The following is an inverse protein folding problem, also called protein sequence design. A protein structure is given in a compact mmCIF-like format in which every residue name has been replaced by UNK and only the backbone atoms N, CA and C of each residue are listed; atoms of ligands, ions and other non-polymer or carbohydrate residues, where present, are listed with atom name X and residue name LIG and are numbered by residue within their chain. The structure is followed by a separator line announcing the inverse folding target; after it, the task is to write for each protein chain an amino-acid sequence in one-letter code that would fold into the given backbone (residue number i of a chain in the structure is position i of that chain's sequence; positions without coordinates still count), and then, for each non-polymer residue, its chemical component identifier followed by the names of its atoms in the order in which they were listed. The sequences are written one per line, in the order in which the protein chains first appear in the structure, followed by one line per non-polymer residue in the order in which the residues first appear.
data_IF_058237188643
#
_entry.id   IF_058237188643
#
_cell.length_a   1.000
_cell.length_b   1.000
_cell.length_c   1.000
_cell.angle_alpha   90.00
_cell.angle_beta   90.00
_cell.angle_gamma   90.00
#
_symmetry.space_group_name_H-M   'P 1'
#
loop_
_entity.id
_entity.type
_entity.pdbx_description
1 polymer ?
#
# COMPACT_ATOMS: atom_id res chain seq x y z
N UNK A 1 -4.72 3.01 16.29
CA UNK A 1 -4.78 4.30 15.70
C UNK A 1 -4.15 4.04 14.40
N UNK A 2 -4.42 3.46 13.04
CA UNK A 2 -3.73 3.32 11.72
C UNK A 2 -2.89 4.17 11.78
N UNK A 3 -1.26 3.82 11.32
CA UNK A 3 -0.01 5.14 11.21
C UNK A 3 -0.05 5.83 10.06
N UNK A 4 -0.31 7.09 9.91
CA UNK A 4 -0.62 7.97 8.56
C UNK A 4 1.07 7.54 7.87
N UNK A 5 2.04 7.20 8.48
CA UNK A 5 3.19 6.65 7.85
C UNK A 5 2.77 5.71 6.61
N UNK A 6 2.10 4.73 6.89
CA UNK A 6 1.57 3.54 5.25
C UNK A 6 1.02 4.42 4.53
N UNK A 7 0.00 5.41 4.08
CA UNK A 7 -0.58 6.14 3.20
C UNK A 7 0.44 7.26 2.51
N UNK A 8 1.90 7.33 3.32
CA UNK A 8 2.51 7.68 2.66
C UNK A 8 3.86 7.14 1.93
N UNK A 9 3.70 5.91 1.99
CA UNK A 9 4.21 4.73 1.69
C UNK A 9 2.72 4.10 0.50
N UNK A 10 2.28 4.52 -0.23
CA UNK A 10 1.18 3.57 -0.36
C UNK A 10 1.08 3.42 -2.20
N UNK A 11 1.06 1.85 -2.10
CA UNK A 11 1.63 1.80 -3.73
C UNK A 11 0.06 1.27 -4.16
N UNK A 12 -0.59 1.80 -5.15
CA UNK A 12 -1.32 1.26 -5.97
C UNK A 12 -1.35 0.35 -6.63
N UNK A 13 -2.27 -0.74 -6.69
CA UNK A 13 -2.30 -2.19 -7.72
C UNK A 13 -3.39 -2.02 -8.53
N UNK A 14 -3.20 -3.53 -9.43
CA UNK A 14 -4.86 -3.45 -9.62
C UNK A 14 -5.73 -4.51 -9.37
N UNK A 15 -6.70 -4.41 -9.67
CA UNK A 15 -7.95 -4.89 -9.20
C UNK A 15 -8.64 -4.22 -7.35
N UNK A 16 -9.33 -5.56 -6.91
CA UNK A 16 -10.27 -5.56 -5.68
C UNK A 16 -9.17 -6.79 -5.21
N UNK A 17 -8.88 -5.79 -4.10
CA UNK A 17 -7.97 -7.02 -3.37
C UNK A 17 -8.18 -7.61 -1.68
N UNK A 18 -8.65 -8.69 -1.45
CA UNK A 18 -9.23 -9.13 -0.02
C UNK A 18 -8.96 -8.12 1.09
N UNK A 19 -7.44 -7.87 1.08
CA UNK A 19 -6.79 -7.01 2.13
C UNK A 19 -5.15 -6.60 1.77
N UNK A 20 -4.95 -5.39 1.62
CA UNK A 20 -3.93 -5.08 1.70
C UNK A 20 -2.83 -5.69 2.49
N UNK A 21 -2.22 -6.94 2.18
CA UNK A 21 -0.83 -7.09 2.99
C UNK A 21 0.46 -6.27 3.53
N UNK A 22 0.76 -6.44 4.93
CA UNK A 22 1.55 -5.74 5.30
C UNK A 22 2.51 -4.57 4.47
N UNK A 23 2.55 -4.88 3.15
CA UNK A 23 3.75 -4.08 2.07
C UNK A 23 2.43 -3.02 1.59
N UNK A 24 1.60 -3.02 1.91
CA UNK A 24 0.46 -1.99 1.49
C UNK A 24 0.31 -1.70 0.30
N UNK A 25 -0.89 -2.31 -0.58
CA UNK A 25 -1.24 -1.94 -1.93
C UNK A 25 -2.39 -2.21 -2.39
N UNK A 26 -3.40 -1.48 -2.83
CA UNK A 26 -4.86 -1.20 -3.02
C UNK A 26 -5.41 -0.80 -4.54
N UNK A 27 -6.17 -0.88 -4.84
CA UNK A 27 -6.12 -0.11 -6.10
C UNK A 27 -6.47 1.12 -5.47
N UNK A 28 -7.19 2.05 -6.41
CA UNK A 28 -7.15 3.48 -5.94
C UNK A 28 -8.70 3.81 -5.67
N UNK A 29 -9.42 2.93 -5.63
CA UNK A 29 -10.87 3.34 -5.21
C UNK A 29 -11.03 3.00 -3.85
N UNK A 30 -10.19 1.82 -3.43
CA UNK A 30 -10.14 1.64 -1.98
C UNK A 30 -8.70 1.91 -1.14
N UNK A 31 -8.15 3.23 -1.41
CA UNK A 31 -6.95 3.60 -1.23
C UNK A 31 -7.71 5.18 -0.94
N UNK A 32 -8.73 5.32 -1.60
CA UNK A 32 -9.49 6.70 -1.43
C UNK A 32 -10.45 6.25 -0.33
N UNK A 33 -11.18 5.26 -0.14
CA UNK A 33 -12.06 4.70 1.23
C UNK A 33 -11.13 5.17 2.37
N UNK A 34 -9.49 4.37 2.12
CA UNK A 34 -9.23 4.56 3.45
C UNK A 34 -8.39 6.19 3.85
N UNK A 35 -7.91 7.04 2.60
CA UNK A 35 -7.56 8.23 2.79
C UNK A 35 -8.58 8.97 3.29
N UNK A 36 -10.24 8.64 3.10
CA UNK A 36 -11.28 9.44 3.64
C UNK A 36 -11.54 9.04 5.18
N UNK A 37 -10.67 8.04 5.53
CA UNK A 37 -11.01 8.08 6.88
C UNK A 37 -12.26 6.92 7.69
N UNK A 38 -13.00 6.20 6.11
CA UNK A 38 -13.56 5.02 6.11
C UNK A 38 -12.85 3.73 6.38
N UNK A 39 -13.43 2.58 7.14
CA UNK A 39 -12.81 1.37 7.23
C UNK A 39 -12.71 1.15 5.62
N UNK A 40 -11.20 -0.31 5.96
CA UNK A 40 -11.19 -0.46 4.49
C UNK A 40 -12.22 -1.85 4.04
N UNK A 41 -12.89 -1.87 3.12
CA UNK A 41 -13.38 -2.90 2.13
C UNK A 41 -12.67 -2.81 0.59
N UNK A 42 -12.98 -4.13 0.48
CA UNK A 42 -12.65 -4.30 -1.07
C UNK A 42 -13.89 -3.69 -1.95
N UNK A 43 -13.66 -3.07 -3.32
CA UNK A 43 -14.09 -2.19 -4.21
C UNK A 43 -14.13 -3.05 -5.61
N UNK A 44 -15.07 -4.17 -5.39
CA UNK A 44 -15.42 -4.39 -6.93
C UNK A 44 -15.82 -4.48 -8.01
N UNK A 45 -16.49 -2.79 -7.80
CA UNK A 45 -17.14 -2.34 -8.34
C UNK A 45 -17.08 -0.42 -8.09
N UNK A 46 -16.84 0.39 -8.57
CA UNK A 46 -17.09 1.48 -8.31
C UNK A 46 -18.84 2.27 -7.72
N UNK A 47 -19.59 1.46 -7.88
CA UNK A 47 -21.34 1.33 -7.48
C UNK A 47 -20.83 0.91 -5.79
N UNK A 48 -20.07 0.78 -5.51
CA UNK A 48 -19.66 -0.06 -3.91
C UNK A 48 -18.89 1.44 -3.42
N UNK A 49 -18.24 2.27 -3.44
CA UNK A 49 -18.07 3.49 -2.92
C UNK A 49 -18.92 4.14 -2.18
N UNK A 50 -18.53 4.59 -1.32
CA UNK A 50 -19.22 5.45 -0.14
C UNK A 50 -20.09 6.29 -0.88
N UNK A 51 -21.39 7.08 -0.37
CA UNK A 51 -22.33 8.12 -0.84
C UNK A 51 -21.24 9.58 -1.19
N UNK A 52 -20.19 9.92 -0.97
CA UNK A 52 -19.47 11.21 -0.83
C UNK A 52 -18.34 10.88 -2.33
N UNK A 53 -18.08 10.03 -2.76
CA UNK A 53 -17.52 9.68 -3.73
C UNK A 53 -18.51 9.70 -5.27
N UNK A 54 -17.99 10.30 -6.04
CA UNK A 54 -18.23 10.66 -7.75
C UNK A 54 -17.74 9.53 -8.38
N UNK A 55 -19.48 8.62 -8.46
CA UNK A 55 -19.63 7.25 -9.55
C UNK A 55 -18.19 7.28 -10.73
N UNK A 56 -18.84 8.72 -11.82
CA UNK A 56 -18.13 8.74 -12.71
C UNK A 56 -16.48 8.74 -12.98
N UNK A 57 -16.40 9.50 -11.72
CA UNK A 57 -15.07 9.97 -11.77
C UNK A 57 -14.67 8.49 -10.84
N UNK A 58 -14.93 7.85 -9.48
CA UNK A 58 -14.17 6.46 -9.59
C UNK A 58 -14.39 5.23 -10.75
N UNK A 59 -15.57 5.66 -11.49
CA UNK A 59 -15.44 4.53 -12.70
C UNK A 59 -13.53 4.73 -13.90
N UNK A 60 -13.62 6.18 -13.82
CA UNK A 60 -12.81 6.55 -14.37
C UNK A 60 -11.51 6.31 -14.14
N UNK A 61 -11.20 6.27 -12.69
CA UNK A 61 -10.48 6.32 -12.04
C UNK A 61 -9.69 4.36 -12.02
N UNK A 62 -11.12 3.92 -11.47
CA UNK A 62 -10.56 2.29 -11.36
C UNK A 62 -10.33 1.83 -12.61
N UNK A 63 -10.92 1.91 -13.88
CA UNK A 63 -10.54 1.73 -15.13
C UNK A 63 -8.96 1.92 -15.55
N UNK A 64 -8.49 3.43 -15.67
CA UNK A 64 -7.14 4.11 -15.36
C UNK A 64 -6.07 3.04 -14.54
N UNK A 65 -6.70 2.85 -13.34
CA UNK A 65 -5.98 1.44 -12.58
C UNK A 65 -5.58 0.66 -13.24
N UNK A 66 -6.53 -0.15 -13.41
CA UNK A 66 -6.67 -1.40 -13.82
C UNK A 66 -5.56 -1.87 -15.01
N UNK A 67 -5.83 -0.39 -16.18
CA UNK A 67 -5.15 -0.58 -17.79
C UNK A 67 -3.67 -0.16 -17.35
N UNK A 68 -3.51 0.12 -16.36
CA UNK A 68 -2.07 1.02 -15.85
C UNK A 68 -0.87 -0.14 -15.87
N UNK A 69 0.50 0.46 -16.28
CA UNK A 69 1.66 -0.56 -16.24
C UNK A 69 1.46 -0.41 -14.16
N UNK A 70 2.56 -0.84 -13.40
CA UNK A 70 2.75 -0.87 -12.11
C UNK A 70 3.22 0.33 -12.08
N UNK A 71 4.16 1.36 -12.86
CA UNK A 71 4.74 2.60 -12.92
C UNK A 71 4.19 3.66 -12.74
N UNK A 72 3.02 3.13 -14.16
CA UNK A 72 2.63 4.23 -14.73
C UNK A 72 0.84 4.56 -13.70
N UNK A 73 0.32 3.90 -12.97
CA UNK A 73 -0.68 3.51 -12.17
C UNK A 73 0.16 4.29 -10.85
N UNK A 74 1.33 4.47 -10.13
CA UNK A 74 1.63 5.39 -9.28
C UNK A 74 1.31 6.65 -10.09
N UNK A 75 1.36 7.56 -10.76
CA UNK A 75 0.68 9.04 -11.45
C UNK A 75 -0.76 9.05 -10.74
N UNK A 76 -1.85 8.28 -10.81
CA UNK A 76 -2.89 8.32 -9.84
C UNK A 76 -3.10 8.60 -8.67
N UNK A 77 -2.11 8.88 -7.77
CA UNK A 77 -1.78 8.72 -6.48
C UNK A 77 -2.35 10.38 -5.62
N UNK A 78 -2.06 11.17 -6.92
CA UNK A 78 -2.49 12.57 -6.24
C UNK A 78 -4.02 12.60 -6.31
N UNK A 79 -4.74 11.75 -6.78
CA UNK A 79 -6.31 12.00 -7.09
C UNK A 79 -6.87 11.11 -6.26
N UNK A 80 -6.46 10.40 -5.42
CA UNK A 80 -6.91 9.41 -3.92
C UNK A 80 -7.95 10.54 -3.31
N UNK A 81 -7.64 10.68 -2.71
CA UNK A 81 -8.38 12.33 -2.18
C UNK A 81 -9.45 12.84 -2.82
N UNK A 82 -9.32 13.01 -4.40
CA UNK A 82 -10.37 14.03 -5.18
C UNK A 82 -11.52 13.36 -5.66
N UNK A 83 -11.04 11.72 -5.28
CA UNK A 83 -12.49 10.92 -5.77
C UNK A 83 -13.74 11.06 -4.60
N UNK A 84 -13.32 11.19 -3.56
CA UNK A 84 -14.49 12.03 -2.71
C UNK A 84 -14.90 13.66 -2.75
N UNK A 85 -15.46 13.40 -4.14
CA UNK A 85 -16.26 14.96 -4.86
C UNK A 85 -17.86 14.58 -5.39
N UNK A 86 -18.09 13.50 -4.67
CA UNK A 86 -19.60 13.86 -5.36
C UNK A 86 -20.68 14.68 -5.00
N UNK A 87 -21.27 15.42 -5.93
CA UNK A 87 -22.35 16.56 -6.28
C UNK A 87 -23.45 16.30 -6.35
N UNK A 88 -24.35 17.40 -7.38
CA UNK A 88 -26.10 16.95 -7.22
C UNK A 88 -25.49 16.16 -8.64
N UNK A 89 -27.16 15.29 -8.48
CA UNK A 89 -27.12 14.09 -10.18
C UNK A 89 -27.05 14.98 -11.58
N UNK A 90 -26.99 16.21 -11.04
CA UNK A 90 -26.93 17.21 -12.78
C UNK A 90 -25.73 17.12 -13.10
N UNK A 91 -24.82 17.46 -11.98
CA UNK A 91 -23.20 17.45 -12.34
C UNK A 91 -22.62 16.46 -12.23
N UNK A 92 -23.20 15.62 -11.65
CA UNK A 92 -22.81 14.03 -11.65
C UNK A 92 -22.73 13.13 -13.46
N UNK A 93 -24.09 13.59 -14.12
CA UNK A 93 -24.50 13.27 -14.97
C UNK A 93 -23.50 14.18 -16.31
N UNK A 94 -23.26 15.34 -16.09
CA UNK A 94 -22.57 16.05 -16.94
C UNK A 94 -21.12 15.87 -17.19
N UNK A 95 -20.73 15.27 -15.43
CA UNK A 95 -19.34 14.54 -15.70
C UNK A 95 -19.14 12.99 -16.28
N UNK A 96 -20.39 12.43 -16.70
CA UNK A 96 -20.49 11.17 -17.14
C UNK A 96 -20.62 11.31 -18.47
N UNK A 97 -21.24 12.38 -18.71
CA UNK A 97 -21.45 12.68 -20.61
C UNK A 97 -20.11 13.40 -21.13
N UNK A 98 -19.41 14.14 -19.89
CA UNK A 98 -17.64 14.58 -20.79
C UNK A 98 -17.01 13.21 -20.58
N UNK A 99 -17.20 12.41 -20.10
CA UNK A 99 -16.30 11.41 -19.94
C UNK A 99 -16.68 10.03 -20.69
N UNK A 100 -18.00 10.20 -21.29
CA UNK A 100 -18.10 9.08 -22.45
C UNK A 100 -17.81 9.99 -23.44
N UNK A 101 -18.21 11.03 -23.69
CA UNK A 101 -17.79 11.94 -24.84
C UNK A 101 -16.31 11.86 -25.67
N UNK A 102 -15.49 11.21 -24.87
CA UNK A 102 -14.08 10.76 -25.10
C UNK A 102 -13.54 9.76 -24.89
N UNK A 103 -13.81 9.04 -23.89
CA UNK A 103 -13.78 7.48 -23.55
C UNK A 103 -15.05 6.60 -22.80
N UNK A 104 -15.76 6.40 -24.16
CA UNK A 104 -16.62 5.42 -24.08
C UNK A 104 -16.21 4.38 -23.09
N UNK A 105 -16.50 4.31 -21.99
CA UNK A 105 -16.53 2.91 -20.64
C UNK A 105 -17.22 1.75 -21.28
N UNK A 106 -18.61 2.19 -21.80
CA UNK A 106 -19.46 1.52 -22.09
C UNK A 106 -19.22 0.50 -22.88
N UNK A 107 -18.59 0.87 -23.92
CA UNK A 107 -17.90 0.45 -25.28
C UNK A 107 -17.47 -0.99 -25.50
N UNK A 108 -18.12 -2.12 -26.30
CA UNK A 108 -17.80 -3.58 -25.86
C UNK A 108 -16.10 -3.68 -26.14
N UNK A 109 -15.74 -2.84 -26.95
CA UNK A 109 -13.74 -2.30 -26.26
C UNK A 109 -13.97 -1.29 -26.24
N UNK A 110 -12.95 -1.45 -25.80
CA UNK A 110 -12.25 -0.08 -25.13
C UNK A 110 -11.03 0.04 -25.48
N UNK A 111 -10.70 0.81 -26.68
CA UNK A 111 -9.29 1.16 -27.02
C UNK A 111 -8.03 1.53 -26.08
N UNK A 112 -6.83 1.21 -26.50
CA UNK A 112 -6.14 1.69 -25.45
C UNK A 112 -5.89 2.74 -24.92
N UNK A 113 -5.68 3.62 -23.80
CA UNK A 113 -6.00 5.15 -23.73
C UNK A 113 -4.51 5.25 -23.21
N UNK A 114 -3.42 6.27 -23.20
CA UNK A 114 -2.19 6.19 -22.76
C UNK A 114 -2.67 6.93 -21.46
N UNK A 115 -1.41 6.26 -20.33
CA UNK A 115 -2.14 7.35 -19.50
C UNK A 115 -2.00 8.58 -19.30
N UNK A 116 -1.24 9.54 -19.78
CA UNK A 116 -1.47 10.70 -20.02
C UNK A 116 -2.93 11.38 -20.42
N UNK A 117 -3.27 10.55 -21.34
CA UNK A 117 -4.64 10.89 -22.06
C UNK A 117 -5.79 10.98 -21.01
N UNK A 118 -5.64 9.80 -20.47
CA UNK A 118 -6.57 9.01 -19.40
C UNK A 118 -6.18 10.43 -18.16
N UNK A 119 -5.72 10.71 -17.58
CA UNK A 119 -5.21 11.94 -16.11
C UNK A 119 -5.82 12.94 -16.94
N UNK A 120 -5.52 13.73 -18.32
CA UNK A 120 -6.07 14.82 -18.73
C UNK A 120 -7.77 14.43 -18.98
N UNK A 121 -8.39 13.72 -19.17
CA UNK A 121 -9.51 13.37 -19.23
C UNK A 121 -10.03 13.29 -17.37
N UNK A 122 -9.57 12.79 -16.36
CA UNK A 122 -10.25 12.77 -15.19
C UNK A 122 -10.38 13.98 -14.51
N UNK A 123 -8.62 15.11 -14.83
CA UNK A 123 -8.69 16.16 -14.75
C UNK A 123 -9.67 17.36 -14.90
N UNK A 124 -10.10 17.11 -16.23
CA UNK A 124 -11.26 17.47 -16.76
C UNK A 124 -12.44 17.54 -16.37
N UNK A 125 -12.85 16.03 -15.77
CA UNK A 125 -13.91 15.56 -15.47
C UNK A 125 -14.39 16.13 -13.90
N UNK A 126 -13.03 16.43 -13.25
CA UNK A 126 -12.97 16.88 -11.73
C UNK A 126 -13.41 18.22 -11.81
N UNK A 127 -12.80 18.89 -12.84
CA UNK A 127 -13.25 20.33 -12.92
C UNK A 127 -14.93 20.70 -13.05
N UNK A 128 -15.53 20.16 -13.49
CA UNK A 128 -17.01 20.24 -13.50
C UNK A 128 -17.69 19.72 -12.25
N UNK A 129 -18.48 21.07 -11.34
CA UNK A 129 -18.98 21.02 -10.56
C UNK A 129 -18.68 22.04 -9.36
N UNK A 130 -18.28 21.82 -8.17
CA UNK A 130 -17.97 22.63 -7.21
C UNK A 130 -16.46 22.19 -7.18
N UNK A 131 -15.56 22.99 -7.11
CA UNK A 131 -14.13 23.09 -6.63
C UNK A 131 -13.85 23.53 -5.14
N UNK A 132 -12.99 22.87 -4.45
CA UNK A 132 -12.45 23.21 -3.44
C UNK A 132 -11.49 24.43 -3.58
N UNK A 133 -11.74 25.28 -2.85
CA UNK A 133 -10.65 26.58 -2.38
C UNK A 133 -9.82 26.24 -2.34
N UNK A 134 -8.68 26.67 -3.22
CA UNK A 134 -7.23 26.63 -3.05
C UNK A 134 -6.67 26.71 -1.83
N UNK A 135 -6.74 25.37 -0.94
CA UNK A 135 -6.12 25.76 0.70
C UNK A 135 -4.38 25.94 -0.04
N UNK A 136 -3.95 27.25 0.56
CA UNK A 136 -2.90 27.86 0.99
C UNK A 136 -1.66 26.87 1.11
N UNK A 137 -0.81 26.66 -0.09
CA UNK A 137 0.23 25.99 -0.03
C UNK A 137 0.90 25.71 2.03
N UNK A 138 0.92 26.95 2.31
CA UNK A 138 1.52 27.25 3.35
C UNK A 138 0.38 26.52 4.81
N UNK A 139 -0.82 26.74 4.65
CA UNK A 139 -1.89 25.76 5.42
C UNK A 139 -1.95 24.35 5.30
N UNK A 140 -1.19 24.21 4.21
CA UNK A 140 -0.86 22.28 4.01
C UNK A 140 0.36 22.12 4.80
N UNK A 141 1.43 22.87 4.54
CA UNK A 141 2.53 22.62 5.66
C UNK A 141 2.38 22.48 6.70
N UNK A 142 1.70 23.33 7.20
CA UNK A 142 1.68 23.59 8.54
C UNK A 142 0.44 22.72 9.50
N UNK A 143 -0.50 21.84 8.94
CA UNK A 143 -1.13 20.87 8.90
C UNK A 143 -0.39 19.73 8.74
N UNK A 144 0.23 19.39 8.14
CA UNK A 144 1.24 18.26 7.85
C UNK A 144 2.24 18.17 9.09
N UNK A 145 2.64 19.66 9.72
CA UNK A 145 3.70 19.38 10.45
C UNK A 145 2.91 19.18 11.43
N UNK A 146 1.57 19.80 12.11
CA UNK A 146 1.13 19.27 13.45
C UNK A 146 0.64 18.24 13.09
N UNK A 147 0.04 17.09 12.03
CA UNK A 147 -0.21 16.13 12.04
C UNK A 147 0.82 14.84 12.53
N UNK A 148 2.34 15.31 11.95
CA UNK A 148 3.75 14.87 12.16
C UNK A 148 4.14 14.63 13.64
N UNK A 149 3.63 16.37 14.48
CA UNK A 149 4.20 16.27 15.50
C UNK A 149 3.22 15.34 16.74
N UNK A 150 1.89 15.66 16.30
CA UNK A 150 0.78 14.82 17.44
C UNK A 150 1.25 12.95 16.74
N UNK A 151 1.80 12.38 15.89
CA UNK A 151 2.22 10.91 16.01
C UNK A 151 4.07 11.03 16.09
N UNK A 152 4.32 11.86 16.94
CA UNK A 152 5.37 11.55 17.87
C UNK A 152 5.37 10.54 18.81
N UNK A 153 5.87 9.08 19.35
CA UNK A 153 5.89 8.30 20.23
C UNK A 153 6.05 9.52 21.79
N UNK A 154 5.00 9.41 22.32
CA UNK A 154 4.94 10.35 23.56
C UNK A 154 6.64 9.22 24.49
N UNK A 155 7.85 9.65 24.76
CA UNK A 155 8.10 8.93 25.84
C UNK A 155 7.40 8.31 26.70
N UNK A 156 7.70 7.25 27.21
CA UNK A 156 6.68 6.37 28.19
C UNK A 156 7.39 7.33 29.63
N UNK A 157 6.08 8.17 30.55
CA UNK A 157 6.31 8.82 31.94
C UNK A 157 6.99 7.70 32.59
N UNK A 158 7.85 7.95 33.01
CA UNK A 158 8.22 6.61 34.48
C UNK A 158 7.05 6.31 35.29
N UNK A 159 6.41 5.51 35.04
CA UNK A 159 5.50 4.88 35.75
C UNK A 159 6.07 4.79 37.48
N UNK A 160 5.75 5.26 38.56
CA UNK A 160 5.87 4.98 39.72
C UNK A 160 5.37 3.80 40.25
N UNK A 161 5.93 2.54 41.01
CA UNK A 161 5.37 1.25 40.97
C UNK A 161 4.58 2.03 42.01
N UNK A 162 3.22 0.91 42.48
CA UNK A 162 2.74 1.20 43.71
C UNK A 162 3.31 0.02 44.45
N UNK A 163 3.31 0.46 46.03
CA UNK A 163 3.55 -0.22 46.86
C UNK A 163 3.33 -1.55 47.21
N UNK A 164 2.47 -2.46 46.36
CA UNK A 164 1.68 -3.57 47.16
C UNK A 164 2.07 -5.06 46.46
N UNK A 165 3.07 -5.02 45.16
CA UNK A 165 3.47 -5.90 44.93
C UNK A 165 4.99 -6.48 45.56
N UNK A 166 5.12 -6.16 46.96
CA UNK A 166 6.11 -6.37 47.83
C UNK A 166 6.44 -7.58 48.63
N UNK A 167 5.19 -8.11 49.09
CA UNK A 167 4.68 -9.79 49.91
C UNK A 167 4.47 -11.22 48.90
N UNK A 168 4.61 -10.91 47.68
CA UNK A 168 4.90 -11.81 46.99
C UNK A 168 5.95 -12.84 45.87
N UNK A 169 7.18 -11.86 46.40
CA UNK A 169 8.71 -11.82 45.65
C UNK A 169 9.76 -12.10 47.21
N UNK A 170 9.16 -13.06 48.03
CA UNK A 170 9.77 -12.77 49.30
C UNK A 170 9.79 -14.25 49.42
N UNK A 171 10.30 -15.16 48.75
CA UNK A 171 11.01 -16.15 49.44
C UNK A 171 11.50 -16.99 47.88
N UNK A 172 12.65 -16.85 46.85
CA UNK A 172 13.66 -17.83 46.68
C UNK A 172 15.49 -17.09 47.16
N UNK A 173 15.66 -17.39 47.71
CA UNK A 173 17.31 -16.86 48.05
C UNK A 173 18.21 -17.43 46.58
N UNK A 174 19.26 -16.88 46.41
CA UNK A 174 20.33 -17.11 45.05
C UNK A 174 21.15 -17.49 45.33
N UNK A 175 21.01 -18.78 44.73
CA UNK A 175 21.99 -19.78 44.01
C UNK A 175 21.32 -20.50 42.59
N UNK A 176 22.22 -20.82 41.80
CA UNK A 176 21.96 -21.19 40.58
C UNK A 176 22.28 -20.65 38.91
N UNK A 177 22.44 -19.28 38.67
CA UNK A 177 22.69 -18.66 37.77
C UNK A 177 24.37 -18.99 36.97
N UNK A 178 24.96 -19.49 37.68
CA UNK A 178 26.68 -19.67 37.40
C UNK A 178 27.00 -21.14 37.15
N UNK A 179 25.61 -21.76 36.37
CA UNK A 179 25.92 -23.28 35.89
C UNK A 179 25.43 -23.21 34.66
N UNK A 180 24.40 -22.46 34.15
CA UNK A 180 23.88 -22.29 32.98
C UNK A 180 24.80 -21.75 31.71
N UNK A 181 25.43 -20.99 31.81
CA UNK A 181 26.85 -19.89 31.19
C UNK A 181 28.12 -20.99 30.86
N UNK A 182 27.80 -22.09 30.96
CA UNK A 182 28.59 -23.37 31.00
C UNK A 182 28.57 -24.09 29.73
N UNK A 183 27.68 -24.09 29.06
CA UNK A 183 26.71 -25.26 28.04
C UNK A 183 26.97 -25.03 26.75
N UNK A 184 26.99 -23.51 26.48
CA UNK A 184 26.83 -23.13 24.59
C UNK A 184 28.30 -22.27 24.14
N UNK A 185 28.71 -22.67 25.01
CA UNK A 185 30.82 -22.46 24.25
C UNK A 185 31.57 -23.54 24.51
N UNK A 186 30.86 -24.61 24.23
CA UNK A 186 31.71 -26.07 23.75
C UNK A 186 31.30 -26.79 22.89
N UNK A 187 30.60 -26.14 21.40
CA UNK A 187 30.41 -26.47 20.23
C UNK A 187 30.95 -25.64 19.20
N UNK A 188 32.24 -24.65 18.98
CA UNK A 188 32.94 -24.31 18.33
C UNK A 188 34.18 -24.80 18.96
N UNK A 189 34.72 -25.21 18.76
CA UNK A 189 36.15 -25.80 18.37
C UNK A 189 36.76 -26.87 18.57
N UNK A 190 37.73 -27.63 17.59
CA UNK A 190 38.42 -28.79 17.72
C UNK A 190 37.55 -30.04 16.88
N UNK A 191 38.60 -30.83 16.20
CA UNK A 191 39.50 -30.78 15.28
C UNK A 191 39.69 -32.11 13.81
N UNK A 192 39.74 -31.60 13.22
CA UNK A 192 40.76 -31.81 11.62
C UNK A 192 40.41 -33.54 11.16
N UNK A 193 40.49 -33.36 10.19
CA UNK A 193 40.91 -34.51 9.11
C UNK A 193 41.93 -35.31 9.10
N UNK A 194 42.13 -36.63 8.52
CA UNK A 194 42.27 -36.99 7.01
C UNK A 194 41.87 -38.23 6.04
N UNK A 195 41.79 -37.98 4.96
CA UNK A 195 42.30 -38.52 3.56
C UNK A 195 41.67 -39.84 3.49
N UNK A 196 41.48 -40.10 1.66
CA UNK A 196 41.34 -41.09 1.25
C UNK A 196 39.68 -41.46 0.81
N UNK A 197 39.39 -41.12 -0.56
CA UNK A 197 39.82 -41.56 -1.82
C UNK A 197 39.02 -42.17 -2.71
N UNK A 198 38.13 -41.92 -3.46
CA UNK A 198 37.77 -42.62 -4.54
C UNK A 198 37.43 -41.65 -5.78
N UNK A 199 38.29 -41.90 -6.86
CA UNK A 199 37.46 -41.36 -8.29
C UNK A 199 36.27 -41.95 -8.77
N UNK A 200 35.46 -41.45 -9.69
CA UNK A 200 35.04 -41.87 -11.01
C UNK A 200 34.49 -40.70 -11.35
N UNK A 201 33.90 -40.66 -13.00
CA UNK A 201 34.32 -39.98 -13.82
C UNK A 201 34.12 -38.89 -14.80
N UNK A 202 34.78 -38.09 -15.30
CA UNK A 202 34.28 -37.42 -16.55
C UNK A 202 33.67 -38.23 -17.35
N UNK A 203 32.64 -37.73 -18.16
CA UNK A 203 32.02 -37.80 -20.12
C UNK A 203 30.24 -37.92 -19.66
N UNK A 204 30.04 -36.80 -20.22
CA UNK A 204 29.93 -36.34 -21.54
C UNK A 204 29.51 -34.99 -22.22
N UNK A 205 30.60 -34.59 -22.89
CA UNK A 205 30.35 -33.32 -23.53
C UNK A 205 29.87 -33.80 -24.92
N UNK A 206 28.69 -33.13 -25.33
CA UNK A 206 28.71 -33.12 -27.28
C UNK A 206 28.35 -34.44 -27.56
N UNK A 207 27.01 -34.01 -28.57
CA UNK A 207 26.51 -34.12 -29.93
C UNK A 207 24.95 -34.05 -29.89
N UNK A 208 23.95 -32.99 -30.95
CA UNK A 208 24.65 -32.68 -32.41
C UNK A 208 23.54 -31.52 -32.59
N UNK A 209 24.46 -30.47 -33.07
CA UNK A 209 23.28 -29.58 -34.09
C UNK A 209 23.14 -30.41 -35.41
N UNK A 210 21.76 -30.31 -35.45
CA UNK A 210 21.54 -30.74 -36.86
C UNK A 210 20.21 -30.54 -37.14
N UNK A 211 19.39 -28.79 -37.82
CA UNK A 211 18.41 -28.99 -38.87
C UNK A 211 18.73 -27.46 -39.10
N UNK A 212 18.80 -27.07 -39.97
CA UNK A 212 19.16 -26.24 -41.13
C UNK A 212 20.42 -26.00 -41.87
N UNK A 213 19.13 -26.82 -43.19
CA UNK A 213 19.95 -26.78 -44.51
C UNK A 213 18.73 -27.80 -44.97
#
# INVERSE_FOLDING_TARGET
MTNFYHLLNWTLKRGPHPCPGPDGGTCINEAAIVACGFPYQPVPAHTDMPSCFSRPICRLALFLNDEASGIERQRLIPFVTRLACADTPEIEEKRAAYIRARLDLDARHVPHVPMSVGIRILEGALAIGRQADPLAADDVADRMRAARAGTAPQAPKPRSLPTKLKVWLGALKPESVLLRAARLSARMTAVEHPRRGRLLPQRERQTIEANLH
#
